data_IF_032494438955
#
_entry.id   IF_032494438955
#
_cell.length_a   1.000
_cell.length_b   1.000
_cell.length_c   1.000
_cell.angle_alpha   90.00
_cell.angle_beta   90.00
_cell.angle_gamma   90.00
#
_symmetry.space_group_name_H-M   'P 1'
#
loop_
_entity.id
_entity.type
_entity.pdbx_description
1 polymer ?
#
# COMPACT_ATOMS: atom_id res chain seq x y z
N UNK A 1 1.61 41.39 -60.87
CA UNK A 1 0.31 40.28 -60.15
C UNK A 1 1.57 39.06 -59.34
N UNK A 2 2.03 38.66 -58.37
CA UNK A 2 2.51 38.16 -57.89
C UNK A 2 1.63 37.11 -56.98
N UNK A 3 2.05 36.16 -56.91
CA UNK A 3 1.11 35.46 -56.07
C UNK A 3 1.75 35.06 -54.84
N UNK A 4 0.87 35.57 -52.97
CA UNK A 4 1.04 35.00 -52.23
C UNK A 4 1.35 34.07 -51.93
N UNK A 5 2.40 33.38 -51.32
CA UNK A 5 2.38 32.14 -50.57
C UNK A 5 1.97 32.45 -49.43
N UNK A 6 1.02 31.72 -48.79
CA UNK A 6 0.46 31.93 -47.36
C UNK A 6 1.17 30.24 -46.91
N UNK A 7 2.24 30.27 -46.44
CA UNK A 7 2.61 29.04 -45.61
C UNK A 7 1.70 29.10 -43.78
N UNK A 8 0.92 27.99 -44.29
CA UNK A 8 0.13 27.65 -43.00
C UNK A 8 0.98 27.53 -41.87
N UNK A 9 1.03 28.13 -40.46
CA UNK A 9 1.90 27.94 -39.90
C UNK A 9 1.31 26.79 -39.14
N UNK A 10 1.48 25.46 -38.77
CA UNK A 10 1.32 24.15 -38.23
C UNK A 10 1.46 24.70 -37.13
N UNK A 11 0.35 25.11 -36.04
CA UNK A 11 0.15 24.64 -34.75
C UNK A 11 1.33 23.57 -34.36
N UNK A 12 1.96 24.02 -33.19
CA UNK A 12 3.05 22.69 -32.58
C UNK A 12 1.89 22.55 -31.17
N UNK A 13 1.81 20.96 -31.41
CA UNK A 13 0.69 20.13 -30.64
C UNK A 13 1.69 20.58 -28.95
N UNK A 14 0.88 20.25 -28.08
CA UNK A 14 0.80 20.46 -26.58
C UNK A 14 1.90 19.34 -26.46
N UNK A 15 3.37 20.76 -25.82
CA UNK A 15 4.80 20.41 -25.80
C UNK A 15 4.71 19.00 -24.96
N UNK A 16 6.11 18.51 -25.09
CA UNK A 16 6.59 17.39 -24.31
C UNK A 16 7.20 17.71 -23.36
N UNK A 17 6.12 17.68 -22.03
CA UNK A 17 6.63 18.56 -20.83
C UNK A 17 7.97 17.62 -20.62
N UNK A 18 9.01 18.39 -20.52
CA UNK A 18 10.57 17.78 -19.87
C UNK A 18 10.22 16.83 -18.79
N UNK A 19 9.81 15.41 -18.53
CA UNK A 19 9.62 14.49 -17.99
C UNK A 19 11.12 14.58 -16.72
N UNK A 20 11.27 15.49 -15.81
CA UNK A 20 12.12 15.25 -15.10
C UNK A 20 12.41 13.78 -14.55
N UNK A 21 13.61 13.40 -14.46
CA UNK A 21 14.36 12.09 -14.43
C UNK A 21 14.06 12.35 -12.15
N UNK A 22 13.07 11.50 -11.79
CA UNK A 22 12.75 11.35 -10.38
C UNK A 22 13.96 11.09 -9.99
N UNK A 23 14.30 11.42 -8.38
CA UNK A 23 15.20 11.49 -7.52
C UNK A 23 14.67 10.37 -6.67
N UNK A 24 13.46 10.10 -6.47
CA UNK A 24 13.12 9.29 -5.71
C UNK A 24 11.66 8.62 -6.16
N UNK A 25 11.46 7.25 -5.76
CA UNK A 25 10.18 6.81 -6.43
C UNK A 25 9.34 6.26 -5.26
N UNK A 26 7.72 6.70 -4.87
CA UNK A 26 7.38 5.96 -3.51
C UNK A 26 6.26 5.19 -4.53
N UNK A 27 5.75 3.97 -4.04
CA UNK A 27 4.78 2.77 -4.82
C UNK A 27 3.98 2.56 -3.77
N UNK A 28 3.00 2.42 -4.31
CA UNK A 28 1.83 1.75 -4.09
C UNK A 28 2.11 -0.02 -3.62
N UNK A 29 1.17 -0.91 -3.10
CA UNK A 29 1.29 -2.32 -2.81
C UNK A 29 0.41 -2.38 -3.95
N UNK A 30 -0.98 -2.59 -3.38
CA UNK A 30 -2.24 -3.08 -4.18
C UNK A 30 -2.37 -3.26 -5.49
N UNK A 31 -2.10 -4.30 -6.48
CA UNK A 31 -2.50 -3.39 -7.83
C UNK A 31 -1.48 -2.66 -8.73
N UNK A 32 0.15 -2.30 -7.38
CA UNK A 32 0.85 -1.87 -8.25
C UNK A 32 2.62 -2.30 -8.14
N UNK A 33 2.84 -2.65 -7.07
CA UNK A 33 4.11 -4.00 -7.10
C UNK A 33 3.56 -5.56 -6.59
N UNK A 34 2.08 -5.63 -5.69
CA UNK A 34 1.89 -6.90 -5.62
C UNK A 34 0.36 -6.91 -6.70
N UNK A 35 0.39 -8.11 -6.83
CA UNK A 35 -1.13 -8.75 -7.46
C UNK A 35 -2.20 -8.31 -5.95
N UNK A 36 -3.73 -7.82 -6.80
CA UNK A 36 -4.99 -7.44 -5.95
C UNK A 36 -5.59 -8.75 -5.18
N UNK A 37 -5.33 -10.20 -5.88
CA UNK A 37 -5.43 -11.04 -5.66
C UNK A 37 -5.11 -11.64 -4.45
N UNK A 38 -3.43 -11.80 -4.26
CA UNK A 38 -2.76 -11.96 -3.43
C UNK A 38 -3.29 -11.17 -1.92
N UNK A 39 -3.31 -10.51 -1.86
CA UNK A 39 -4.19 -9.50 -0.74
C UNK A 39 -5.46 -10.02 -0.24
N UNK A 40 -6.11 -10.10 -1.39
CA UNK A 40 -7.85 -10.26 -0.94
C UNK A 40 -8.01 -12.17 -1.09
N UNK A 41 -6.86 -12.83 -1.87
CA UNK A 41 -6.99 -14.21 -1.64
C UNK A 41 -6.32 -14.77 -1.00
N UNK A 42 -5.42 -14.10 -0.58
CA UNK A 42 -3.96 -14.91 0.20
C UNK A 42 -4.12 -14.48 1.56
N UNK A 43 -3.66 -13.34 1.92
CA UNK A 43 -3.10 -12.89 2.72
C UNK A 43 -4.21 -12.09 3.90
N UNK A 44 -5.73 -11.98 3.88
CA UNK A 44 -6.91 -11.93 4.85
C UNK A 44 -7.59 -12.71 4.73
N UNK A 45 -7.40 -14.10 3.77
CA UNK A 45 -7.77 -15.44 4.22
C UNK A 45 -6.77 -16.15 5.41
N UNK A 46 -5.81 -16.03 4.64
CA UNK A 46 -5.14 -16.76 5.84
C UNK A 46 -5.08 -15.74 7.48
N UNK A 47 -4.78 -14.31 7.65
CA UNK A 47 -5.27 -14.34 8.96
C UNK A 47 -6.29 -14.66 9.40
N UNK A 48 -7.51 -14.55 8.97
CA UNK A 48 -8.99 -15.42 9.04
C UNK A 48 -8.85 -17.02 9.71
N UNK A 49 -8.36 -17.72 8.76
CA UNK A 49 -7.96 -19.12 8.85
C UNK A 49 -7.35 -19.03 10.59
N UNK A 50 -6.26 -18.07 11.13
CA UNK A 50 -5.18 -18.17 11.65
C UNK A 50 -6.06 -17.85 13.09
N UNK A 51 -6.73 -17.28 13.15
CA UNK A 51 -7.25 -15.94 13.93
C UNK A 51 -7.20 -16.92 15.75
N UNK A 52 -7.97 -17.83 15.55
CA UNK A 52 -8.22 -18.76 16.51
C UNK A 52 -6.98 -19.46 17.12
N UNK A 53 -6.32 -19.89 16.28
CA UNK A 53 -4.61 -20.38 16.55
C UNK A 53 -3.65 -19.96 16.99
N UNK A 54 -4.10 -18.40 16.40
CA UNK A 54 -3.04 -17.82 17.15
C UNK A 54 -3.56 -16.57 18.35
N UNK A 55 -4.72 -16.45 18.58
CA UNK A 55 -5.29 -16.29 20.00
C UNK A 55 -4.87 -17.42 21.09
N UNK A 56 -5.21 -18.24 20.73
CA UNK A 56 -5.13 -19.67 21.95
C UNK A 56 -3.42 -20.16 22.44
N UNK A 57 -2.47 -19.63 21.59
CA UNK A 57 -1.43 -20.26 21.56
C UNK A 57 -0.10 -19.16 21.80
N UNK A 58 -0.80 -18.01 21.47
CA UNK A 58 0.38 -16.65 21.52
C UNK A 58 0.38 -15.73 23.43
N UNK A 59 0.21 -16.63 24.07
CA UNK A 59 0.64 -16.16 25.59
C UNK A 59 0.27 -14.99 25.48
N UNK A 60 1.49 -14.13 26.30
CA UNK A 60 1.12 -12.67 26.70
C UNK A 60 1.20 -11.54 25.41
N UNK A 61 1.01 -12.28 24.45
CA UNK A 61 1.35 -11.52 23.39
C UNK A 61 0.11 -11.25 22.19
N UNK A 62 -0.92 -12.29 22.64
CA UNK A 62 -2.26 -11.98 22.55
C UNK A 62 -2.90 -10.84 23.39
N UNK A 63 -2.55 -10.74 25.00
CA UNK A 63 -3.21 -10.50 25.56
C UNK A 63 -3.54 -8.85 25.28
N UNK A 64 -2.16 -8.30 25.14
CA UNK A 64 -2.21 -6.50 25.13
C UNK A 64 -3.25 -6.78 23.43
N UNK A 65 -3.12 -7.51 22.49
CA UNK A 65 -4.27 -6.74 21.19
C UNK A 65 -5.58 -7.42 21.49
N UNK A 66 -6.01 -8.18 22.37
CA UNK A 66 -6.86 -8.73 22.89
C UNK A 66 -7.59 -7.30 23.89
N UNK A 67 -6.91 -6.58 24.96
CA UNK A 67 -7.01 -5.45 25.73
C UNK A 67 -7.17 -4.32 24.64
N UNK A 68 -6.85 -3.85 23.81
CA UNK A 68 -7.05 -3.03 22.69
C UNK A 68 -8.27 -3.21 21.57
N UNK A 69 -8.41 -4.30 21.01
CA UNK A 69 -9.79 -4.66 20.79
C UNK A 69 -11.15 -4.47 21.39
N UNK A 70 -11.14 -4.92 22.67
CA UNK A 70 -11.54 -4.72 23.82
C UNK A 70 -12.02 -3.24 23.88
N UNK A 71 -10.93 -2.38 24.59
CA UNK A 71 -11.40 -0.87 24.42
C UNK A 71 -12.01 -0.23 23.13
N UNK A 72 -11.82 -0.61 21.85
CA UNK A 72 -12.43 -0.36 20.55
C UNK A 72 -13.62 -0.82 20.41
N UNK A 73 -14.13 -2.10 21.06
CA UNK A 73 -15.09 -2.17 20.87
C UNK A 73 -16.35 -1.58 21.85
N UNK A 74 -15.61 -1.06 22.95
CA UNK A 74 -16.66 -0.45 23.90
C UNK A 74 -17.24 1.04 23.56
N UNK A 75 -16.79 1.16 22.25
CA UNK A 75 -16.80 2.63 21.53
C UNK A 75 -17.54 1.89 20.37
N UNK A 76 -18.15 0.97 20.24
CA UNK A 76 -18.42 0.54 18.83
C UNK A 76 -19.89 0.83 19.17
N UNK A 77 -20.66 1.30 18.09
CA UNK A 77 -22.27 2.39 18.30
C UNK A 77 -23.10 1.67 17.13
N UNK A 78 -22.15 0.56 16.44
CA UNK A 78 -23.19 -0.16 15.40
C UNK A 78 -23.89 -1.60 15.97
N UNK A 79 -24.77 -1.56 16.31
CA UNK A 79 -26.16 -2.60 16.87
C UNK A 79 -25.71 -3.90 15.80
N UNK A 80 -25.09 -4.15 15.09
CA UNK A 80 -24.91 -5.39 14.42
C UNK A 80 -23.77 -6.10 15.20
N UNK A 81 -22.54 -5.17 15.91
CA UNK A 81 -22.09 -5.76 16.49
C UNK A 81 -22.06 -7.14 17.53
N UNK A 82 -20.83 -7.91 17.39
CA UNK A 82 -21.54 -9.37 18.50
C UNK A 82 -20.81 -8.69 19.64
N UNK A 83 -21.95 -8.99 20.86
CA UNK A 83 -21.55 -8.79 22.11
C UNK A 83 -20.12 -9.61 22.65
N UNK A 84 -19.75 -8.78 23.51
CA UNK A 84 -18.33 -9.17 24.13
C UNK A 84 -18.64 -9.13 25.91
N UNK A 85 -18.45 -10.52 26.06
CA UNK A 85 -18.93 -10.49 27.51
C UNK A 85 -18.03 -10.19 28.53
N UNK A 86 -17.77 -9.02 29.13
CA UNK A 86 -16.49 -8.58 30.09
C UNK A 86 -15.90 -9.58 31.34
N UNK A 87 -16.60 -11.02 31.58
CA UNK A 87 -16.17 -12.00 32.50
C UNK A 87 -14.96 -12.44 33.08
N UNK A 88 -13.96 -12.32 32.08
CA UNK A 88 -12.76 -13.31 32.32
C UNK A 88 -11.72 -13.04 31.28
N UNK A 89 -10.09 -13.51 31.42
CA UNK A 89 -9.43 -13.39 30.02
C UNK A 89 -9.73 -14.57 29.21
N UNK A 90 -10.08 -15.75 29.57
CA UNK A 90 -10.60 -16.58 29.23
C UNK A 90 -12.02 -16.37 28.38
N UNK A 91 -12.86 -15.77 28.49
CA UNK A 91 -14.19 -15.34 27.53
C UNK A 91 -13.52 -13.96 26.80
N UNK A 92 -12.50 -13.32 27.20
CA UNK A 92 -12.01 -12.02 26.63
C UNK A 92 -11.40 -12.57 25.32
N UNK A 93 -10.67 -13.61 25.18
CA UNK A 93 -9.96 -14.77 24.17
C UNK A 93 -11.38 -15.34 23.35
N UNK A 94 -12.23 -15.83 23.50
CA UNK A 94 -13.55 -16.00 22.76
C UNK A 94 -14.14 -15.13 22.06
N UNK A 95 -14.66 -14.08 22.98
CA UNK A 95 -14.88 -12.78 22.49
C UNK A 95 -14.50 -12.06 21.38
N UNK A 96 -13.10 -11.96 21.50
CA UNK A 96 -12.39 -11.58 20.02
C UNK A 96 -12.68 -11.96 19.40
N UNK A 97 -12.84 -13.34 18.67
CA UNK A 97 -12.86 -14.04 17.54
C UNK A 97 -14.36 -12.95 16.76
N UNK A 98 -15.26 -13.58 17.44
CA UNK A 98 -16.76 -12.85 16.30
C UNK A 98 -16.39 -11.34 15.66
N UNK A 99 -15.98 -10.51 17.12
CA UNK A 99 -15.63 -9.12 17.26
C UNK A 99 -14.24 -8.91 15.64
N UNK A 100 -13.51 -9.31 16.06
CA UNK A 100 -12.39 -9.57 14.99
C UNK A 100 -13.07 -9.93 13.56
N UNK A 101 -14.09 -10.83 13.02
CA UNK A 101 -14.39 -11.48 12.02
C UNK A 101 -15.14 -10.40 11.54
N UNK A 102 -16.23 -9.92 12.67
CA UNK A 102 -17.26 -8.72 12.24
C UNK A 102 -16.49 -7.38 11.92
N UNK A 103 -14.78 -7.10 12.20
CA UNK A 103 -14.10 -6.24 11.67
C UNK A 103 -13.69 -5.89 10.03
N UNK A 104 -13.08 -7.55 9.79
CA UNK A 104 -13.08 -8.31 8.46
C UNK A 104 -14.22 -8.48 7.68
N UNK A 105 -14.99 -8.64 7.99
CA UNK A 105 -15.85 -8.56 6.90
C UNK A 105 -17.00 -7.23 6.59
N UNK A 106 -16.48 -6.32 7.35
CA UNK A 106 -16.98 -5.24 7.09
C UNK A 106 -15.51 -4.08 6.57
N UNK A 107 -14.54 -4.61 6.44
CA UNK A 107 -13.67 -3.84 5.69
C UNK A 107 -13.31 -2.62 7.05
N UNK A 108 -13.42 -2.86 7.82
CA UNK A 108 -13.70 -1.75 9.29
C UNK A 108 -12.19 -1.45 9.74
N UNK A 109 -12.02 0.01 9.71
CA UNK A 109 -10.66 0.41 9.69
C UNK A 109 -10.31 0.87 11.82
N UNK A 110 -9.87 -0.79 12.17
CA UNK A 110 -9.39 -1.09 13.57
C UNK A 110 -7.73 -1.22 13.74
N UNK A 111 -7.35 -0.10 14.52
CA UNK A 111 -5.82 -0.06 14.54
C UNK A 111 -4.95 -1.58 15.27
N UNK A 112 -6.13 -2.23 16.18
CA UNK A 112 -5.99 -3.30 16.89
C UNK A 112 -6.33 -4.45 16.28
N UNK A 113 -7.26 -4.61 15.52
CA UNK A 113 -7.29 -5.53 13.59
C UNK A 113 -5.85 -5.76 12.66
N UNK A 114 -5.32 -4.55 12.35
CA UNK A 114 -4.16 -4.37 11.91
C UNK A 114 -2.71 -4.70 12.19
N UNK A 115 -2.74 -4.46 14.03
CA UNK A 115 -1.53 -4.99 14.48
C UNK A 115 -1.78 -6.87 14.95
N UNK A 116 -3.28 -7.43 14.79
CA UNK A 116 -3.65 -8.56 15.04
C UNK A 116 -3.05 -9.08 13.64
N UNK A 117 -3.94 -8.79 12.72
CA UNK A 117 -2.97 -8.97 10.99
C UNK A 117 -1.62 -9.22 10.68
N UNK A 118 -1.03 -8.20 11.22
CA UNK A 118 0.56 -7.88 11.23
C UNK A 118 1.14 -9.10 11.89
N UNK A 119 0.81 -9.46 12.89
CA UNK A 119 1.08 -10.59 14.04
C UNK A 119 1.18 -12.00 13.11
N UNK A 120 0.22 -12.27 12.94
CA UNK A 120 -0.78 -13.90 11.99
C UNK A 120 0.30 -13.82 10.62
N UNK A 121 0.74 -12.45 9.93
CA UNK A 121 1.32 -12.47 8.82
C UNK A 121 2.72 -12.42 9.10
N UNK A 122 3.23 -12.24 10.08
CA UNK A 122 4.64 -12.28 10.37
C UNK A 122 5.13 -14.08 10.65
N UNK A 123 4.37 -14.61 11.58
CA UNK A 123 4.44 -16.10 12.36
C UNK A 123 4.41 -16.86 10.66
N UNK A 124 3.46 -16.73 9.66
CA UNK A 124 3.28 -17.34 8.23
C UNK A 124 4.62 -16.92 7.88
N UNK A 125 4.72 -15.78 7.38
CA UNK A 125 5.85 -15.37 6.54
C UNK A 125 7.44 -16.08 7.25
N UNK A 126 7.35 -15.95 8.35
CA UNK A 126 8.48 -16.61 9.44
C UNK A 126 8.30 -18.48 9.26
N UNK A 127 7.23 -18.94 9.02
CA UNK A 127 7.12 -20.39 9.09
C UNK A 127 7.45 -21.10 7.44
N UNK A 128 7.69 -19.82 6.44
CA UNK A 128 7.47 -19.77 4.89
C UNK A 128 5.90 -20.42 4.44
N UNK A 129 4.58 -20.48 5.27
CA UNK A 129 3.40 -20.89 4.70
C UNK A 129 2.90 -19.26 3.90
N UNK A 130 3.81 -18.04 4.19
CA UNK A 130 3.40 -17.30 3.19
C UNK A 130 4.85 -16.41 2.50
N UNK A 131 3.99 -16.71 1.08
CA UNK A 131 5.76 -16.03 0.17
C UNK A 131 4.59 -14.45 -0.29
N UNK A 132 5.68 -13.53 -0.02
CA UNK A 132 4.82 -12.03 -0.80
C UNK A 132 5.35 -12.62 -2.70
N UNK A 133 3.86 -11.90 -2.55
CA UNK A 133 3.53 -12.23 -4.33
C UNK A 133 3.88 -10.94 -4.86
N UNK A 134 4.98 -10.61 -5.81
CA UNK A 134 5.16 -9.04 -6.31
C UNK A 134 5.52 -9.73 -7.74
N UNK A 135 4.96 -8.38 -8.28
CA UNK A 135 5.18 -8.68 -10.16
C UNK A 135 6.51 -8.81 -10.71
N UNK A 136 6.59 -9.48 -12.22
CA UNK A 136 7.80 -10.11 -11.70
C UNK A 136 9.52 -9.01 -12.62
N UNK A 137 8.35 -7.60 -12.68
CA UNK A 137 9.35 -6.65 -12.92
C UNK A 137 9.99 -5.68 -11.56
N UNK A 138 9.17 -6.30 -10.49
CA UNK A 138 9.82 -5.33 -9.12
C UNK A 138 10.78 -5.78 -8.85
N UNK A 139 11.38 -6.50 -9.00
CA UNK A 139 12.86 -6.79 -8.37
C UNK A 139 13.79 -5.93 -9.42
N UNK A 140 13.92 -6.49 -10.44
CA UNK A 140 14.71 -5.43 -11.57
C UNK A 140 14.54 -4.37 -11.59
N UNK A 141 13.48 -3.83 -11.17
CA UNK A 141 13.28 -2.54 -11.24
C UNK A 141 13.64 -1.74 -10.01
N UNK A 142 13.52 -2.06 -8.93
CA UNK A 142 14.41 -1.62 -7.64
C UNK A 142 15.86 -1.59 -7.59
N UNK A 143 16.42 -2.88 -8.42
CA UNK A 143 17.53 -3.15 -8.54
C UNK A 143 18.08 -1.89 -9.37
N UNK A 144 17.40 -1.45 -10.16
CA UNK A 144 17.87 -0.37 -12.13
C UNK A 144 18.02 0.43 -10.73
N UNK A 145 16.88 0.83 -10.16
CA UNK A 145 16.61 2.06 -9.62
C UNK A 145 17.81 2.69 -8.23
N UNK A 146 18.32 1.47 -7.72
CA UNK A 146 19.30 1.35 -6.62
C UNK A 146 20.62 2.29 -7.34
N UNK A 147 21.06 1.13 -8.92
CA UNK A 147 22.19 1.53 -9.26
C UNK A 147 22.47 2.76 -9.88
N UNK A 148 21.19 3.51 -9.92
CA UNK A 148 21.10 4.74 -10.53
C UNK A 148 20.67 5.71 -9.41
N UNK A 149 21.17 5.55 -8.42
CA UNK A 149 20.70 6.41 -7.37
C UNK A 149 19.75 6.91 -6.86
N UNK A 150 18.55 6.19 -7.68
CA UNK A 150 17.07 6.59 -6.96
C UNK A 150 16.69 6.11 -5.88
N UNK A 151 16.43 6.76 -5.16
CA UNK A 151 15.78 6.45 -4.02
C UNK A 151 14.89 5.63 -4.11
N UNK A 152 13.79 4.14 -3.44
CA UNK A 152 12.69 3.67 -3.76
C UNK A 152 12.10 3.45 -2.00
N UNK A 153 10.64 3.94 -2.34
CA UNK A 153 9.97 3.53 -1.10
C UNK A 153 8.71 3.25 -0.82
N UNK A 154 7.79 2.76 -0.16
CA UNK A 154 6.30 2.22 -0.25
C UNK A 154 5.53 3.26 0.44
N UNK A 155 4.58 3.20 0.07
CA UNK A 155 3.09 3.87 0.81
C UNK A 155 1.55 3.19 0.58
N UNK A 156 1.52 2.50 1.67
CA UNK A 156 0.30 2.17 1.77
C UNK A 156 -0.73 2.25 3.13
N UNK A 157 -1.64 1.34 2.65
CA UNK A 157 -2.84 1.48 3.87
C UNK A 157 -2.21 0.46 4.87
N UNK A 158 -1.85 -0.76 4.58
CA UNK A 158 -0.83 -1.74 5.00
C UNK A 158 0.09 -1.45 6.52
N UNK A 159 0.42 -1.72 7.32
CA UNK A 159 1.65 -1.54 8.21
C UNK A 159 2.66 -1.68 7.79
N UNK A 160 3.51 -0.50 8.54
CA UNK A 160 4.83 -0.27 7.99
C UNK A 160 5.58 -1.58 8.39
N UNK A 161 5.18 -2.79 9.44
CA UNK A 161 5.36 -4.67 9.96
C UNK A 161 5.35 -5.24 8.36
N UNK A 162 3.30 -5.03 8.42
CA UNK A 162 3.35 -5.74 6.94
C UNK A 162 4.13 -5.55 5.61
N UNK A 163 3.92 -4.22 5.37
CA UNK A 163 5.11 -3.88 4.25
C UNK A 163 6.09 -4.88 4.24
N UNK A 164 6.78 -4.79 5.21
CA UNK A 164 8.31 -5.22 5.11
C UNK A 164 8.40 -6.78 5.28
N UNK A 165 7.13 -7.11 6.02
CA UNK A 165 7.56 -8.65 6.26
C UNK A 165 6.96 -9.05 4.41
N UNK A 166 6.20 -8.28 3.51
CA UNK A 166 5.91 -8.92 2.15
C UNK A 166 7.17 -8.98 1.75
N UNK A 167 7.95 -7.69 1.29
CA UNK A 167 9.02 -7.11 0.67
C UNK A 167 10.29 -8.23 1.61
N UNK A 168 10.17 -8.56 2.52
CA UNK A 168 11.69 -9.52 3.26
C UNK A 168 11.14 -11.49 2.52
N UNK A 169 10.00 -11.35 2.52
CA UNK A 169 9.67 -12.51 1.97
C UNK A 169 9.22 -12.84 0.91
N UNK A 170 9.31 -12.30 0.26
CA UNK A 170 8.83 -12.40 -1.41
C UNK A 170 9.01 -13.33 -2.35
N UNK A 171 8.28 -14.07 -3.42
CA UNK A 171 8.66 -14.41 -4.39
C UNK A 171 10.34 -14.25 -4.97
N UNK A 172 10.46 -13.04 -5.55
CA UNK A 172 12.07 -12.58 -5.48
C UNK A 172 12.80 -12.31 -4.63
N UNK A 173 12.64 -13.35 -3.70
CA UNK A 173 13.74 -12.89 -2.74
C UNK A 173 13.61 -11.58 -1.36
N UNK A 174 14.19 -11.23 -0.67
CA UNK A 174 14.60 -10.23 0.36
C UNK A 174 14.66 -8.87 -0.62
N UNK A 175 14.07 -7.60 -0.68
CA UNK A 175 13.69 -6.61 -1.70
C UNK A 175 13.87 -5.87 -0.69
N UNK A 176 13.92 -5.96 0.82
CA UNK A 176 14.19 -4.57 1.58
C UNK A 176 15.37 -4.22 1.74
N UNK A 177 16.21 -4.87 1.04
CA UNK A 177 17.48 -4.17 0.96
C UNK A 177 17.36 -3.03 0.23
N UNK A 178 16.20 -2.32 -0.79
CA UNK A 178 16.38 -1.60 -2.02
C UNK A 178 15.44 -0.88 -1.85
N UNK A 179 14.41 -0.94 -0.80
CA UNK A 179 13.40 0.16 -0.24
C UNK A 179 13.85 0.58 1.15
N UNK A 180 14.17 2.06 0.67
CA UNK A 180 14.49 2.78 2.02
C UNK A 180 13.52 3.20 2.74
N UNK A 181 12.35 3.69 2.14
CA UNK A 181 11.00 3.99 3.02
C UNK A 181 10.29 3.33 3.38
N UNK A 182 9.45 3.51 4.46
CA UNK A 182 7.97 2.66 4.78
C UNK A 182 7.14 3.68 5.23
N UNK A 183 6.05 3.90 4.54
CA UNK A 183 4.89 4.62 5.01
C UNK A 183 3.64 4.04 5.23
N UNK A 184 2.70 4.53 5.96
CA UNK A 184 1.93 3.94 6.60
C UNK A 184 0.33 5.31 6.29
N UNK A 185 -0.72 4.96 6.48
CA UNK A 185 -1.96 5.99 6.91
C UNK A 185 -1.75 6.69 8.60
N UNK A 186 -0.55 6.41 9.01
CA UNK A 186 0.12 6.76 9.84
C UNK A 186 0.93 8.33 9.32
N UNK A 187 1.23 8.45 8.23
CA UNK A 187 1.36 9.59 8.08
C UNK A 187 0.70 10.63 7.45
N UNK A 188 -0.53 10.01 7.02
CA UNK A 188 -1.67 10.49 6.75
C UNK A 188 -2.39 9.79 6.10
N UNK A 189 -4.15 10.36 5.45
CA UNK A 189 -4.89 9.90 4.28
C UNK A 189 -4.28 9.23 2.82
N UNK A 190 -4.12 8.50 2.52
CA UNK A 190 -3.88 8.44 0.57
C UNK A 190 -4.62 9.28 -0.26
N UNK A 191 -5.73 9.65 0.00
CA UNK A 191 -5.80 10.46 -0.59
C UNK A 191 -6.11 12.22 -0.19
N UNK A 192 -5.22 12.46 0.75
CA UNK A 192 -4.70 13.93 0.97
C UNK A 192 -3.90 14.02 0.32
N UNK A 193 -3.37 15.42 -0.39
CA UNK A 193 -2.49 16.06 -0.66
C UNK A 193 -1.08 15.95 0.71
N UNK A 194 -1.70 16.47 1.78
CA UNK A 194 -1.14 16.39 2.91
C UNK A 194 0.03 15.77 3.15
N UNK A 195 -0.65 14.25 2.75
CA UNK A 195 0.09 13.18 3.21
C UNK A 195 2.15 12.74 2.53
N UNK A 196 1.04 13.16 1.06
CA UNK A 196 2.25 13.51 -0.11
C UNK A 196 3.84 14.74 0.34
N UNK A 197 2.98 15.33 0.78
CA UNK A 197 4.25 16.99 1.04
C UNK A 197 4.89 16.39 2.38
N UNK A 198 4.09 15.82 3.48
CA UNK A 198 4.75 15.14 4.32
C UNK A 198 5.83 14.24 4.08
N UNK A 199 5.74 12.80 2.76
CA UNK A 199 6.82 12.05 2.76
C UNK A 199 7.39 13.29 2.19
N UNK A 200 7.26 14.05 0.95
CA UNK A 200 8.46 14.70 0.21
C UNK A 200 9.78 15.33 1.43
N UNK A 201 8.76 15.72 2.23
CA UNK A 201 9.70 16.74 3.73
C UNK A 201 10.54 15.44 4.14
N UNK A 202 9.81 13.92 4.39
CA UNK A 202 10.48 13.26 5.40
C UNK A 202 11.80 12.48 4.82
N UNK A 203 11.76 12.11 3.23
CA UNK A 203 12.69 11.87 2.27
C UNK A 203 13.73 12.93 2.11
N UNK A 204 13.61 13.83 2.68
CA UNK A 204 13.94 15.47 2.26
C UNK A 204 14.31 15.12 0.33
N UNK A 205 13.31 15.36 -0.20
CA UNK A 205 12.80 15.52 -1.64
C UNK A 205 12.23 16.58 -1.94
N UNK A 206 12.39 17.37 -2.99
CA UNK A 206 11.23 18.30 -3.45
C UNK A 206 10.63 17.05 -4.07
N UNK A 207 8.56 17.71 -4.00
CA UNK A 207 7.58 16.71 -4.57
C UNK A 207 7.96 16.51 -6.16
N UNK A 208 8.51 17.78 -6.53
CA UNK A 208 8.84 17.42 -8.01
C UNK A 208 9.87 16.64 -8.86
N UNK A 209 10.84 16.57 -7.72
CA UNK A 209 11.62 15.17 -8.12
C UNK A 209 11.23 13.38 -8.11
N UNK A 210 9.81 13.81 -6.97
CA UNK A 210 9.24 12.08 -6.63
C UNK A 210 8.69 11.61 -7.67
N UNK A 211 8.54 10.77 -7.91
CA UNK A 211 7.62 10.00 -8.38
C UNK A 211 6.55 8.97 -7.50
N UNK A 212 5.32 9.24 -7.85
CA UNK A 212 4.55 8.26 -6.87
C UNK A 212 3.62 7.54 -8.06
N UNK A 213 3.59 6.49 -7.77
CA UNK A 213 3.43 5.10 -8.72
C UNK A 213 1.82 4.09 -7.76
N UNK A 214 1.22 4.49 -8.58
CA UNK A 214 -0.11 3.54 -8.30
C UNK A 214 -1.44 3.35 -9.10
N UNK A 215 -2.73 2.69 -8.65
CA UNK A 215 -3.42 1.43 -9.53
C UNK A 215 -4.66 2.64 -8.85
N UNK A 216 -4.71 3.39 -7.90
CA UNK A 216 -5.79 4.28 -7.66
C UNK A 216 -5.91 5.73 -7.97
N UNK A 217 -6.56 6.27 -8.80
CA UNK A 217 -6.48 7.92 -9.35
C UNK A 217 -6.60 8.89 -8.56
N UNK A 218 -7.71 8.35 -7.30
CA UNK A 218 -8.03 9.53 -6.32
C UNK A 218 -6.36 10.04 -5.60
N UNK A 219 -5.72 8.79 -5.08
CA UNK A 219 -4.57 8.77 -4.77
C UNK A 219 -3.60 9.56 -5.66
N UNK A 220 -3.09 9.38 -7.05
CA UNK A 220 -2.59 10.09 -7.80
C UNK A 220 -2.90 11.66 -7.81
N UNK A 221 -4.15 11.86 -7.60
CA UNK A 221 -4.85 13.45 -7.81
C UNK A 221 -4.07 14.19 -6.01
N UNK A 222 -4.41 13.47 -5.46
CA UNK A 222 -3.65 13.80 -4.31
C UNK A 222 -2.21 14.11 -4.53
N UNK A 223 -1.68 13.03 -4.68
CA UNK A 223 0.45 13.33 -5.35
C UNK A 223 0.47 14.37 -6.57
N UNK A 224 -0.22 14.41 -7.36
CA UNK A 224 -0.03 15.27 -7.99
C UNK A 224 -0.44 17.03 -7.65
N UNK A 225 -1.65 16.79 -6.93
CA UNK A 225 -1.96 18.09 -6.06
C UNK A 225 -0.71 18.75 -5.24
N UNK A 226 -0.21 17.87 -4.70
CA UNK A 226 1.48 17.83 -3.63
C UNK A 226 2.34 18.29 -4.36
N UNK A 227 2.43 17.96 -5.98
CA UNK A 227 3.77 18.62 -6.32
C UNK A 227 4.53 17.21 -7.13
N UNK A 228 4.10 16.05 -7.15
CA UNK A 228 4.48 15.66 -7.28
C UNK A 228 4.68 15.45 -8.74
N UNK A 229 5.25 13.79 -9.11
CA UNK A 229 5.15 13.29 -10.76
C UNK A 229 4.11 12.09 -10.46
N UNK A 230 3.48 11.71 -11.29
CA UNK A 230 2.76 10.52 -10.92
C UNK A 230 2.45 9.90 -12.30
N UNK A 231 2.29 7.65 -11.87
CA UNK A 231 2.06 7.22 -12.73
C UNK A 231 1.04 6.18 -12.68
N UNK A 232 0.00 5.90 -13.46
CA UNK A 232 -0.75 5.23 -13.49
C UNK A 232 -0.39 3.94 -13.09
N UNK A 233 -0.14 2.85 -12.57
CA UNK A 233 0.19 1.38 -12.37
C UNK A 233 -1.52 0.69 -13.34
N UNK A 234 -1.17 0.27 -13.86
CA UNK A 234 -2.40 -0.73 -14.95
C UNK A 234 -1.76 -2.11 -15.16
N UNK A 235 -1.86 -2.80 -14.02
CA UNK A 235 -1.42 -4.67 -13.90
C UNK A 235 -2.39 -5.31 -13.98
N UNK A 236 -2.66 -6.51 -14.24
CA UNK A 236 -3.59 -8.08 -14.66
C UNK A 236 -4.16 -7.69 -13.68
N UNK A 237 -5.46 -7.81 -13.75
CA UNK A 237 -6.45 -7.66 -12.53
C UNK A 237 -6.99 -6.16 -11.77
N UNK A 238 -6.07 -5.45 -11.92
CA UNK A 238 -6.69 -4.21 -11.79
C UNK A 238 -7.88 -3.53 -12.56
N UNK A 239 -8.79 -2.94 -11.63
CA UNK A 239 -9.84 -2.54 -12.31
C UNK A 239 -9.88 -1.25 -13.09
N UNK A 240 -10.38 -1.14 -14.67
CA UNK A 240 -10.71 -0.14 -15.39
C UNK A 240 -10.66 0.98 -14.54
N UNK A 241 -10.13 2.38 -15.15
CA UNK A 241 -10.27 3.57 -13.94
C UNK A 241 -11.56 4.32 -15.04
N UNK A 242 -11.38 5.45 -14.65
CA UNK A 242 -12.07 6.60 -15.42
C UNK A 242 -11.19 7.29 -16.55
N UNK A 243 -11.69 8.38 -17.18
CA UNK A 243 -10.63 9.10 -18.01
C UNK A 243 -9.93 9.81 -17.37
N UNK A 244 -8.19 9.86 -17.35
CA UNK A 244 -7.08 10.43 -16.77
C UNK A 244 -6.24 11.04 -17.76
N UNK A 245 -5.36 11.57 -17.10
CA UNK A 245 -4.38 12.61 -17.75
C UNK A 245 -2.95 11.83 -17.32
N UNK A 246 -3.18 11.28 -16.26
CA UNK A 246 -1.63 10.47 -15.34
C UNK A 246 -1.09 9.84 -16.98
N UNK A 247 0.25 9.60 -16.84
CA UNK A 247 0.78 8.53 -17.47
C UNK A 247 0.49 7.38 -16.90
N UNK A 248 0.26 6.27 -17.86
CA UNK A 248 -0.02 5.29 -17.93
C UNK A 248 1.17 4.16 -17.79
N UNK A 249 1.10 3.35 -16.83
CA UNK A 249 2.46 1.83 -17.27
C UNK A 249 2.15 0.33 -17.10
N UNK A 250 2.22 -0.11 -17.67
CA UNK A 250 1.70 -1.65 -17.67
C UNK A 250 2.91 -2.30 -16.39
N UNK A 251 4.08 -2.13 -17.21
CA UNK A 251 5.68 -2.51 -16.33
C UNK A 251 6.05 -1.42 -15.62
N UNK A 252 7.31 -1.77 -14.62
CA UNK A 252 8.23 -0.72 -14.05
C UNK A 252 9.30 -0.43 -15.14
N UNK A 253 9.56 -0.99 -15.95
CA UNK A 253 10.64 -1.17 -17.15
C UNK A 253 10.08 -0.26 -17.83
N UNK A 254 8.75 0.36 -18.01
CA UNK A 254 8.60 2.19 -18.64
C UNK A 254 9.34 3.31 -18.09
N UNK A 255 9.43 2.71 -16.43
CA UNK A 255 9.85 3.82 -15.52
C UNK A 255 11.49 4.52 -15.87
N UNK A 256 11.93 4.83 -16.31
CA UNK A 256 13.44 5.59 -16.44
C UNK A 256 13.28 7.04 -16.04
#
# INVERSE_FOLDING_TARGET
MPQGNGRARQAAGPGNENVRRPRAIILDIEGTTTPIAFVTKTLFPYARGHLRSFLDHDGDASSDVIARLHAEHHHETDTSCPPWPDDSPAAGRAAAIPYVQWLMDRDRKSPALKDLQGRIWENGYRSGELVGDVFADVASALERWQREGIGAGIFSSGSVLAQKLLFAHSSAGDLTRYLRWYFDTGIGAKGDPESYARIALHIATPPADVLFVSDVLRELDAARTAGMQTAMSMRPGNAPQPAHDHRVVGSFDELT
#
